data_IF_403121766436
#
_entry.id   IF_403121766436
#
_cell.length_a   1.000
_cell.length_b   1.000
_cell.length_c   1.000
_cell.angle_alpha   90.00
_cell.angle_beta   90.00
_cell.angle_gamma   90.00
#
_symmetry.space_group_name_H-M   'P 1'
#
loop_
_entity.id
_entity.type
_entity.pdbx_description
1 polymer ?
#
# COMPACT_ATOMS: atom_id res chain seq x y z
N UNK A 1 42.34 20.68 30.70
CA UNK A 1 41.99 19.17 30.51
C UNK A 1 40.47 19.11 30.40
N UNK A 2 40.36 18.39 29.42
CA UNK A 2 39.12 17.94 28.39
C UNK A 2 38.01 17.25 29.75
N UNK A 3 36.92 17.45 29.60
CA UNK A 3 35.69 16.57 29.21
C UNK A 3 34.57 16.80 28.54
N UNK A 4 34.63 16.59 27.27
CA UNK A 4 33.55 17.03 26.19
C UNK A 4 32.40 15.80 26.62
N UNK A 5 31.05 16.00 27.24
CA UNK A 5 30.04 15.34 27.70
C UNK A 5 29.40 15.06 26.16
N UNK A 6 29.05 13.58 25.93
CA UNK A 6 28.70 12.73 24.60
C UNK A 6 27.65 13.79 24.44
N UNK A 7 27.50 13.91 23.02
CA UNK A 7 25.86 14.33 22.51
C UNK A 7 24.84 13.01 22.11
N UNK A 8 24.45 12.67 23.41
CA UNK A 8 23.49 11.35 23.83
C UNK A 8 21.82 11.90 23.83
N UNK A 9 21.20 12.93 23.08
CA UNK A 9 20.02 13.19 22.55
C UNK A 9 19.75 13.47 21.44
N UNK A 10 19.61 12.09 20.52
CA UNK A 10 18.91 12.11 19.55
C UNK A 10 17.56 11.38 19.38
N UNK A 11 16.98 11.34 20.90
CA UNK A 11 15.48 10.41 20.88
C UNK A 11 14.83 11.70 21.48
N UNK A 12 13.79 11.93 21.37
CA UNK A 12 12.98 12.74 21.43
C UNK A 12 12.25 12.12 23.17
N UNK A 13 12.80 11.51 23.46
CA UNK A 13 11.98 10.35 24.72
C UNK A 13 13.90 10.78 25.65
N UNK A 14 13.09 11.30 26.81
CA UNK A 14 14.47 10.88 28.04
C UNK A 14 14.71 9.36 28.68
N UNK A 15 15.68 9.07 29.10
CA UNK A 15 16.47 7.71 29.19
C UNK A 15 15.09 7.38 30.04
N UNK A 16 14.51 8.14 31.09
CA UNK A 16 13.54 7.33 31.88
C UNK A 16 12.50 7.10 31.32
N UNK A 17 11.61 7.88 30.30
CA UNK A 17 10.74 7.10 29.92
C UNK A 17 10.98 6.18 28.39
N UNK A 18 12.26 5.89 28.38
CA UNK A 18 12.47 4.80 27.43
C UNK A 18 12.71 3.90 27.69
N UNK A 19 12.80 3.40 29.12
CA UNK A 19 13.38 2.28 30.15
C UNK A 19 11.88 1.94 30.54
N UNK A 20 10.71 3.10 30.43
CA UNK A 20 9.60 2.87 30.84
C UNK A 20 8.88 1.73 29.86
N UNK A 21 8.79 2.72 28.45
CA UNK A 21 8.44 2.12 27.31
C UNK A 21 8.72 0.38 26.93
N UNK A 22 10.56 0.26 27.11
CA UNK A 22 11.29 -0.97 26.82
C UNK A 22 10.39 -2.39 27.92
N UNK A 23 10.20 -1.48 29.41
CA UNK A 23 9.54 -2.72 30.33
C UNK A 23 8.33 -3.30 29.95
N UNK A 24 7.42 -1.93 29.51
CA UNK A 24 5.99 -2.30 28.83
C UNK A 24 6.10 -3.41 27.97
N UNK A 25 6.71 -2.78 26.88
CA UNK A 25 6.88 -3.48 25.25
C UNK A 25 7.67 -4.57 25.64
N UNK A 26 8.52 -5.59 26.25
CA UNK A 26 9.76 -6.39 26.64
C UNK A 26 8.94 -7.89 26.39
N UNK A 27 7.83 -7.66 26.97
CA UNK A 27 7.16 -9.41 26.72
C UNK A 27 6.12 -9.17 25.81
N UNK A 28 6.37 -8.52 24.85
CA UNK A 28 4.78 -7.97 23.43
C UNK A 28 5.57 -9.15 22.65
N UNK A 29 4.43 -9.79 22.04
CA UNK A 29 4.65 -10.51 20.78
C UNK A 29 4.66 -9.13 19.45
N UNK A 30 5.45 -9.52 18.45
CA UNK A 30 5.53 -8.67 17.63
C UNK A 30 4.23 -8.33 16.77
N UNK A 31 3.30 -9.47 16.82
CA UNK A 31 1.56 -8.85 16.73
C UNK A 31 0.96 -8.22 17.48
N UNK A 32 1.78 -8.00 18.74
CA UNK A 32 0.86 -7.66 19.60
C UNK A 32 1.39 -5.76 19.82
N UNK A 33 2.64 -5.80 19.71
CA UNK A 33 3.76 -4.47 19.39
C UNK A 33 3.37 -3.80 18.10
N UNK A 34 2.66 -4.30 17.12
CA UNK A 34 2.26 -4.01 15.81
C UNK A 34 0.47 -3.10 16.12
N UNK A 35 0.00 -4.03 17.01
CA UNK A 35 -1.30 -3.84 17.66
C UNK A 35 -0.98 -2.01 18.25
N UNK A 36 0.09 -2.32 19.44
CA UNK A 36 0.08 -1.36 19.98
C UNK A 36 0.95 0.38 19.07
N UNK A 37 1.34 -0.15 18.37
CA UNK A 37 1.66 1.00 17.22
C UNK A 37 0.99 1.57 16.49
N UNK A 38 -0.75 0.53 16.10
CA UNK A 38 -1.66 1.52 15.84
C UNK A 38 -2.34 2.27 17.05
N UNK A 39 -2.65 1.80 17.95
CA UNK A 39 -3.09 2.49 19.39
C UNK A 39 -2.57 3.86 19.37
N UNK A 40 -0.85 4.11 19.57
CA UNK A 40 -0.33 5.24 19.79
C UNK A 40 -0.37 5.67 17.96
N UNK A 41 -0.87 5.37 17.48
CA UNK A 41 -1.42 6.12 16.18
C UNK A 41 -2.52 6.56 15.50
N UNK A 42 -3.49 6.24 17.00
CA UNK A 42 -4.81 6.28 17.01
C UNK A 42 -4.83 7.76 17.92
N UNK A 43 -3.94 7.25 18.70
CA UNK A 43 -4.10 8.64 20.36
C UNK A 43 -3.48 9.69 19.79
N UNK A 44 -2.43 9.70 18.77
CA UNK A 44 -1.75 10.98 18.10
C UNK A 44 -3.17 12.00 17.14
N UNK A 45 -4.41 10.94 16.65
CA UNK A 45 -4.78 11.52 15.59
C UNK A 45 -6.30 11.60 16.14
N UNK A 46 -6.19 12.14 17.44
CA UNK A 46 -7.26 12.08 18.65
C UNK A 46 -7.88 13.38 18.81
N UNK A 47 -7.95 14.60 18.00
CA UNK A 47 -7.99 15.67 17.23
C UNK A 47 -9.40 15.86 17.83
N UNK A 48 -10.17 16.78 18.55
CA UNK A 48 -11.37 16.97 18.64
C UNK A 48 -11.95 17.32 17.27
N UNK A 49 -12.84 16.67 16.45
CA UNK A 49 -13.21 16.71 15.48
C UNK A 49 -12.82 16.05 13.94
N UNK A 50 -11.41 15.83 14.53
CA UNK A 50 -10.86 14.76 13.29
C UNK A 50 -11.41 13.01 13.20
N UNK A 51 -12.94 13.18 12.35
CA UNK A 51 -12.79 11.50 12.04
C UNK A 51 -12.21 10.44 12.06
N UNK A 52 -12.52 9.80 13.02
CA UNK A 52 -11.13 8.45 13.09
C UNK A 52 -11.32 7.79 11.68
N UNK A 53 -10.05 8.60 10.81
CA UNK A 53 -9.72 7.90 9.61
C UNK A 53 -9.31 6.29 10.00
N UNK A 54 -10.10 5.39 9.36
CA UNK A 54 -10.41 3.88 9.39
C UNK A 54 -8.89 3.62 8.69
N UNK A 55 -8.23 2.62 9.39
CA UNK A 55 -6.88 2.06 9.17
C UNK A 55 -7.04 1.77 7.13
N UNK A 56 -6.40 2.40 7.44
CA UNK A 56 -5.88 2.71 5.39
C UNK A 56 -5.88 1.06 5.07
N UNK A 57 -6.77 0.79 4.18
CA UNK A 57 -7.09 -0.56 3.66
C UNK A 57 -5.54 -0.91 3.22
N UNK A 58 -5.14 -1.90 3.44
CA UNK A 58 -4.15 -1.68 2.70
C UNK A 58 -4.17 -2.17 1.18
N UNK A 59 -3.27 -0.87 0.61
CA UNK A 59 -4.20 -0.63 -0.96
C UNK A 59 -3.71 -2.15 -1.64
N UNK A 60 -5.03 -2.89 -1.86
CA UNK A 60 -5.05 -3.60 -2.85
C UNK A 60 -4.06 -3.46 -4.17
N UNK A 61 -2.99 -4.25 -4.38
CA UNK A 61 -2.83 -4.30 -5.90
C UNK A 61 -3.64 -3.73 -6.99
N UNK A 62 -3.56 -2.47 -7.60
CA UNK A 62 -3.91 -2.26 -8.23
C UNK A 62 -4.41 -3.08 -9.63
N UNK A 63 -5.83 -3.38 -9.79
CA UNK A 63 -6.38 -4.66 -10.26
C UNK A 63 -5.99 -4.66 -11.64
N UNK A 64 -5.46 -5.42 -12.71
CA UNK A 64 -5.01 -4.73 -14.30
C UNK A 64 -6.47 -5.09 -14.88
N UNK A 65 -6.98 -4.48 -15.44
CA UNK A 65 -8.08 -5.14 -16.26
C UNK A 65 -7.71 -5.13 -17.73
N UNK A 66 -7.75 -5.94 -17.87
CA UNK A 66 -7.16 -6.75 -19.79
C UNK A 66 -8.52 -6.44 -20.49
N UNK A 67 -8.73 -5.85 -21.70
CA UNK A 67 -9.89 -6.09 -22.55
C UNK A 67 -9.36 -6.81 -23.82
N UNK A 68 -10.24 -8.19 -24.01
CA UNK A 68 -10.00 -8.36 -25.51
C UNK A 68 -10.87 -8.06 -26.27
N UNK A 69 -10.84 -7.44 -27.19
CA UNK A 69 -11.52 -7.50 -28.84
C UNK A 69 -11.13 -8.49 -29.51
N UNK A 70 -12.34 -9.96 -29.77
CA UNK A 70 -12.02 -10.81 -30.62
C UNK A 70 -12.87 -10.50 -31.27
N UNK A 71 -13.07 -11.08 -32.75
CA UNK A 71 -13.88 -11.52 -33.98
C UNK A 71 -13.94 -12.69 -34.21
N UNK A 72 -12.57 -13.31 -34.33
CA UNK A 72 -12.64 -15.16 -34.42
C UNK A 72 -11.85 -15.30 -33.44
N UNK A 73 -12.25 -14.83 -32.41
CA UNK A 73 -11.32 -15.62 -30.98
C UNK A 73 -9.80 -15.61 -30.78
N UNK A 74 -8.96 -15.57 -31.82
CA UNK A 74 -7.46 -15.31 -31.62
C UNK A 74 -6.63 -14.10 -30.11
N UNK A 75 -7.72 -12.91 -30.47
CA UNK A 75 -7.40 -12.23 -29.44
C UNK A 75 -7.86 -12.27 -28.41
N UNK A 76 -9.05 -13.01 -27.98
CA UNK A 76 -9.43 -13.44 -26.54
C UNK A 76 -8.31 -14.63 -25.66
N UNK A 77 -8.13 -15.71 -27.14
CA UNK A 77 -6.79 -16.57 -26.27
C UNK A 77 -5.55 -16.03 -26.05
N UNK A 78 -5.30 -15.06 -26.88
CA UNK A 78 -3.88 -14.24 -26.18
C UNK A 78 -4.09 -13.92 -24.73
N UNK A 79 -5.32 -12.93 -24.64
CA UNK A 79 -5.35 -12.33 -23.63
C UNK A 79 -5.55 -13.49 -22.20
N UNK A 80 -6.27 -14.44 -22.65
CA UNK A 80 -5.68 -15.63 -21.61
C UNK A 80 -4.67 -15.79 -20.88
N UNK A 81 -3.81 -16.18 -22.27
CA UNK A 81 -2.77 -16.51 -21.87
C UNK A 81 -1.74 -15.75 -20.89
N UNK A 82 -2.03 -14.34 -21.73
CA UNK A 82 -1.34 -13.03 -20.50
C UNK A 82 -2.30 -13.37 -19.16
N UNK A 83 -3.58 -13.28 -19.00
CA UNK A 83 -3.82 -13.19 -17.65
C UNK A 83 -3.33 -14.39 -16.74
N UNK A 84 -2.80 -15.43 -17.42
CA UNK A 84 -2.33 -16.76 -16.59
C UNK A 84 -1.27 -16.34 -16.38
N UNK A 85 -0.79 -15.97 -17.14
CA UNK A 85 1.24 -15.14 -16.98
C UNK A 85 1.30 -14.16 -15.75
N UNK A 86 0.51 -13.38 -15.83
CA UNK A 86 0.37 -11.90 -14.50
C UNK A 86 -0.70 -12.48 -13.49
N UNK A 87 -1.40 -13.72 -13.17
CA UNK A 87 -1.54 -14.18 -12.11
C UNK A 87 -0.89 -15.33 -11.71
N UNK A 88 0.34 -15.80 -12.86
CA UNK A 88 1.52 -16.29 -12.23
C UNK A 88 2.32 -15.14 -11.22
N UNK A 89 2.13 -14.37 -11.84
CA UNK A 89 3.01 -13.36 -11.12
C UNK A 89 2.60 -12.72 -9.96
N UNK A 90 1.33 -12.99 -9.42
CA UNK A 90 1.17 -12.75 -8.06
C UNK A 90 0.61 -11.29 -8.58
N UNK A 91 -0.10 -11.28 -9.43
CA UNK A 91 -0.92 -9.43 -10.01
C UNK A 91 -2.67 -10.05 -10.26
N UNK A 92 -3.12 -9.02 -9.60
CA UNK A 92 -4.60 -9.31 -9.61
C UNK A 92 -4.88 -8.79 -11.43
N UNK A 93 -5.70 -9.71 -12.17
CA UNK A 93 -6.27 -9.13 -13.04
C UNK A 93 -7.61 -9.58 -13.21
N UNK A 94 -8.33 -8.92 -13.94
CA UNK A 94 -9.70 -9.09 -14.57
C UNK A 94 -9.62 -8.82 -15.95
N UNK A 95 -10.22 -10.06 -16.82
CA UNK A 95 -10.29 -9.94 -18.13
C UNK A 95 -11.64 -10.20 -18.63
N UNK A 96 -11.82 -8.88 -19.75
CA UNK A 96 -13.30 -8.19 -19.86
C UNK A 96 -12.87 -8.55 -21.61
N UNK A 97 -14.47 -8.90 -21.98
CA UNK A 97 -14.60 -9.12 -23.27
C UNK A 97 -15.33 -7.57 -24.09
N UNK A 98 -14.12 -7.30 -24.85
CA UNK A 98 -14.20 -5.88 -25.22
C UNK A 98 -16.17 -5.61 -25.85
N UNK A 99 -17.00 -6.61 -26.14
CA UNK A 99 -18.52 -6.09 -26.38
C UNK A 99 -19.10 -5.79 -24.79
N UNK A 100 -18.43 -6.69 -23.51
CA UNK A 100 -19.14 -6.21 -22.60
C UNK A 100 -18.59 -5.92 -21.68
N UNK A 101 -17.68 -4.39 -22.23
CA UNK A 101 -17.02 -3.17 -21.40
C UNK A 101 -17.81 -1.98 -21.06
N UNK A 102 -18.38 -1.87 -20.39
CA UNK A 102 -18.61 -0.63 -20.58
C UNK A 102 -18.17 1.07 -20.55
N UNK A 103 -17.88 1.56 -21.69
CA UNK A 103 -17.04 2.47 -21.79
C UNK A 103 -17.29 3.64 -20.65
N UNK A 104 -18.16 4.14 -19.75
CA UNK A 104 -18.29 4.76 -19.14
C UNK A 104 -16.88 4.18 -17.55
N UNK A 105 -16.84 3.14 -17.82
CA UNK A 105 -15.75 2.74 -16.91
C UNK A 105 -13.90 2.88 -16.62
N UNK A 106 -13.95 3.29 -18.68
CA UNK A 106 -12.65 3.79 -18.69
C UNK A 106 -12.36 4.55 -17.94
N UNK A 107 -13.08 6.19 -17.92
CA UNK A 107 -12.73 7.48 -16.79
C UNK A 107 -12.76 6.83 -15.43
N UNK A 108 -12.76 5.72 -15.00
CA UNK A 108 -12.38 5.48 -13.19
C UNK A 108 -11.19 4.87 -13.43
N UNK A 109 -10.57 4.33 -14.76
CA UNK A 109 -9.33 3.49 -14.69
C UNK A 109 -8.11 4.15 -14.60
N UNK A 110 -6.74 3.88 -14.09
CA UNK A 110 -5.71 4.57 -13.44
C UNK A 110 -4.79 4.17 -15.18
N UNK A 111 -4.71 4.66 -16.19
CA UNK A 111 -3.26 4.38 -17.25
C UNK A 111 -2.09 4.48 -16.60
N UNK A 112 -1.68 3.41 -16.42
CA UNK A 112 -0.02 3.57 -16.75
C UNK A 112 0.89 3.79 -17.16
N UNK A 113 0.86 5.06 -17.72
CA UNK A 113 1.17 5.83 -18.71
C UNK A 113 0.87 7.09 -19.04
N UNK A 114 1.55 8.20 -17.81
CA UNK A 114 1.43 9.72 -17.84
C UNK A 114 3.03 10.08 -17.25
N UNK A 115 4.07 9.77 -17.96
CA UNK A 115 5.14 10.74 -17.43
C UNK A 115 6.30 9.76 -18.16
N UNK A 116 6.86 10.24 -19.43
CA UNK A 116 7.57 9.64 -20.45
C UNK A 116 7.74 9.78 -21.51
N UNK A 117 8.13 11.44 -22.22
CA UNK A 117 7.95 11.57 -23.69
C UNK A 117 9.18 11.07 -24.29
N UNK A 118 8.94 10.46 -25.28
CA UNK A 118 10.06 9.90 -26.40
C UNK A 118 10.76 11.00 -26.99
N UNK A 119 12.53 11.33 -26.86
CA UNK A 119 13.06 12.46 -27.45
C UNK A 119 13.05 11.80 -29.18
N UNK A 120 12.46 12.68 -29.58
CA UNK A 120 13.01 12.30 -31.47
C UNK A 120 14.04 13.66 -31.39
#
# INVERSE_FOLDING_TARGET
>A
MTTQAPPSNLLPLNPEQLARLQAATTDFSPTQLAWVSGYFWGMLNQQPGAVATAPAAVAQPPAITLISASQTGNARRVAEQLRDDLLAAKLNVNLVNAGEYKFKQIASEKTAGGGGLYPG
#
